data_IF_516396856342
#
_entry.id   IF_516396856342
#
_cell.length_a   1.000
_cell.length_b   1.000
_cell.length_c   1.000
_cell.angle_alpha   90.00
_cell.angle_beta   90.00
_cell.angle_gamma   90.00
#
_symmetry.space_group_name_H-M   'P 1'
#
loop_
_entity.id
_entity.type
_entity.pdbx_description
1 polymer ?
#
# COMPACT_ATOMS: atom_id res chain seq x y z
N UNK A 1 22.13 5.77 3.28
CA UNK A 1 22.40 6.06 4.40
C UNK A 1 21.27 6.46 5.20
N UNK A 2 20.07 7.10 4.81
CA UNK A 2 19.19 7.48 5.21
C UNK A 2 18.20 5.86 5.89
N UNK A 3 17.99 5.22 4.91
CA UNK A 3 17.53 3.62 5.46
C UNK A 3 18.31 3.22 6.52
N UNK A 4 19.13 3.01 6.68
CA UNK A 4 20.36 2.35 7.91
C UNK A 4 19.53 3.65 9.18
N UNK A 5 19.61 4.68 9.08
CA UNK A 5 18.89 5.55 10.34
C UNK A 5 17.40 5.33 10.37
N UNK A 6 16.41 5.23 9.24
CA UNK A 6 15.17 5.09 9.95
C UNK A 6 15.27 3.50 10.51
N UNK A 7 16.15 2.54 10.02
CA UNK A 7 16.25 0.88 10.81
C UNK A 7 16.70 1.63 12.52
N UNK A 8 17.61 2.46 12.44
CA UNK A 8 18.39 2.83 13.68
C UNK A 8 17.17 3.42 14.50
N UNK A 9 16.79 4.15 14.16
CA UNK A 9 14.80 4.76 14.51
C UNK A 9 13.92 3.61 14.88
N UNK A 10 13.77 2.93 14.41
CA UNK A 10 12.58 1.77 13.88
C UNK A 10 13.20 1.14 15.46
N UNK A 11 14.04 0.34 15.51
CA UNK A 11 14.67 -0.76 16.63
C UNK A 11 14.84 -0.01 17.83
N UNK A 12 15.57 1.55 18.25
CA UNK A 12 15.63 2.13 19.15
C UNK A 12 13.77 1.95 19.89
N UNK A 13 12.90 2.47 18.98
CA UNK A 13 11.54 2.48 19.48
C UNK A 13 11.20 1.56 19.52
N UNK A 14 11.34 0.35 19.26
CA UNK A 14 10.62 -0.94 19.56
C UNK A 14 11.37 -1.57 20.64
N UNK A 15 12.62 -1.13 20.81
CA UNK A 15 12.98 -1.19 22.38
C UNK A 15 12.21 -1.07 23.52
N UNK A 16 11.96 0.45 23.26
CA UNK A 16 10.96 1.13 24.34
C UNK A 16 9.68 0.51 24.33
N UNK A 17 9.32 0.09 23.47
CA UNK A 17 8.01 0.39 23.32
C UNK A 17 7.30 -1.46 22.76
N UNK A 18 8.04 -2.37 23.94
CA UNK A 18 7.85 -4.22 23.16
C UNK A 18 6.20 -4.08 22.92
N UNK A 19 4.97 -4.54 22.21
CA UNK A 19 4.24 -4.83 22.61
C UNK A 19 3.73 -5.64 21.28
N UNK A 20 2.57 -6.16 20.66
CA UNK A 20 1.86 -7.40 20.23
C UNK A 20 2.70 -7.26 18.72
N UNK A 21 2.71 -8.19 17.56
CA UNK A 21 2.99 -8.11 16.39
C UNK A 21 1.72 -7.66 15.41
N UNK A 22 0.61 -7.69 16.19
CA UNK A 22 -0.81 -8.00 15.25
C UNK A 22 -1.72 -7.13 16.65
N UNK A 23 -2.67 -6.64 15.56
CA UNK A 23 -3.80 -6.50 16.78
C UNK A 23 -4.97 -7.49 17.62
N UNK A 24 -4.72 -7.27 18.31
CA UNK A 24 -6.02 -8.51 19.11
C UNK A 24 -7.69 -8.31 18.93
N UNK A 25 -7.98 -7.45 17.73
CA UNK A 25 -9.29 -7.47 17.20
C UNK A 25 -9.25 -8.88 15.55
N UNK A 26 -9.49 -10.01 16.06
CA UNK A 26 -9.75 -10.59 14.92
C UNK A 26 -10.60 -10.93 13.84
N UNK A 27 -11.65 -9.89 14.23
CA UNK A 27 -12.17 -8.80 12.92
C UNK A 27 -11.57 -8.52 11.95
N UNK A 28 -10.39 -7.84 12.02
CA UNK A 28 -9.62 -6.93 11.39
C UNK A 28 -7.97 -7.69 11.25
N UNK A 29 -7.84 -8.99 11.62
CA UNK A 29 -6.71 -9.49 12.02
C UNK A 29 -6.82 -10.85 12.13
N UNK A 30 -6.11 -12.16 11.49
CA UNK A 30 -6.63 -13.78 11.38
C UNK A 30 -6.48 -14.30 12.99
N UNK A 31 -6.64 -14.90 13.54
CA UNK A 31 -6.84 -15.62 14.63
C UNK A 31 -5.75 -16.58 14.40
N UNK A 32 -4.67 -17.10 15.49
CA UNK A 32 -3.54 -17.91 15.69
C UNK A 32 -4.37 -18.85 15.07
N UNK A 33 -3.45 -20.04 14.75
CA UNK A 33 -3.70 -21.30 14.18
C UNK A 33 -4.39 -22.48 15.10
N UNK A 34 -3.98 -22.38 16.76
CA UNK A 34 -4.46 -23.21 17.19
C UNK A 34 -6.07 -22.44 17.94
N UNK A 35 -6.14 -21.43 18.66
CA UNK A 35 -7.19 -20.50 18.95
C UNK A 35 -8.53 -20.78 17.75
N UNK A 36 -8.13 -20.74 16.40
CA UNK A 36 -9.10 -21.38 15.53
C UNK A 36 -9.31 -22.79 15.55
N UNK A 37 -8.67 -23.82 15.67
CA UNK A 37 -8.85 -24.85 16.09
C UNK A 37 -9.65 -25.32 17.56
N UNK A 38 -9.72 -24.95 18.59
CA UNK A 38 -10.28 -24.90 19.80
C UNK A 38 -10.88 -24.02 20.20
N UNK A 39 -11.56 -22.92 19.03
CA UNK A 39 -12.43 -22.17 19.82
C UNK A 39 -13.38 -21.60 18.19
N UNK A 40 -14.39 -21.79 19.07
CA UNK A 40 -15.73 -21.36 17.78
C UNK A 40 -16.00 -20.48 17.19
N UNK A 41 -15.69 -19.31 18.22
CA UNK A 41 -15.84 -18.04 18.32
C UNK A 41 -14.64 -17.31 17.15
N UNK A 42 -13.09 -17.81 17.15
CA UNK A 42 -11.97 -17.66 16.58
C UNK A 42 -12.26 -18.57 14.81
N UNK A 43 -12.62 -19.67 15.25
CA UNK A 43 -13.28 -19.89 13.61
C UNK A 43 -13.87 -19.18 12.79
N UNK A 44 -15.36 -18.86 13.67
CA UNK A 44 -16.13 -17.62 12.68
C UNK A 44 -15.49 -16.62 12.39
N UNK A 45 -14.58 -15.93 13.01
CA UNK A 45 -13.61 -14.98 12.74
C UNK A 45 -12.62 -15.15 11.61
N UNK A 46 -12.08 -16.30 11.66
CA UNK A 46 -11.86 -16.72 10.39
C UNK A 46 -11.87 -16.64 9.20
N UNK A 47 -13.33 -17.50 9.41
CA UNK A 47 -14.13 -17.97 7.95
C UNK A 47 -14.79 -16.06 7.61
N UNK A 48 -15.03 -15.47 8.64
CA UNK A 48 -15.94 -14.39 7.91
C UNK A 48 -14.55 -13.21 7.47
N UNK A 49 -13.56 -13.19 7.97
CA UNK A 49 -12.28 -12.29 7.57
C UNK A 49 -11.97 -12.96 6.16
N UNK A 50 -11.81 -14.19 6.01
CA UNK A 50 -11.40 -14.64 4.51
C UNK A 50 -12.69 -14.58 3.58
N UNK A 51 -13.78 -14.59 3.67
CA UNK A 51 -14.61 -15.02 2.92
C UNK A 51 -15.36 -13.38 2.56
N UNK A 52 -15.71 -12.81 3.46
CA UNK A 52 -16.35 -11.00 3.16
C UNK A 52 -15.19 -10.54 3.75
N UNK A 53 -14.11 -10.39 4.61
CA UNK A 53 -13.98 -9.26 5.01
C UNK A 53 -13.86 -8.89 5.84
N UNK A 54 -13.26 -7.22 6.13
CA UNK A 54 -14.35 -6.32 7.72
C UNK A 54 -14.48 -5.33 6.60
N UNK A 55 -15.83 -4.59 7.14
CA UNK A 55 -16.57 -3.34 6.44
C UNK A 55 -15.77 -2.55 7.80
N UNK A 56 -15.59 -1.10 6.57
CA UNK A 56 -15.13 -0.29 6.84
C UNK A 56 -16.35 1.06 7.39
N UNK A 57 -16.38 1.84 8.25
CA UNK A 57 -17.06 2.91 8.20
C UNK A 57 -17.10 3.80 7.39
N UNK A 58 -18.62 4.53 7.05
CA UNK A 58 -18.22 5.39 5.77
C UNK A 58 -17.68 6.87 6.27
N UNK A 59 -17.24 7.18 5.03
CA UNK A 59 -16.20 8.11 5.20
C UNK A 59 -15.63 8.90 3.64
N UNK A 60 -14.62 9.27 3.91
CA UNK A 60 -13.89 9.88 2.95
C UNK A 60 -12.20 10.21 3.52
N UNK A 61 -11.29 9.63 3.02
CA UNK A 61 -9.77 9.85 3.50
C UNK A 61 -9.00 10.31 1.63
N UNK A 62 -8.37 10.84 2.41
CA UNK A 62 -6.77 11.03 1.26
C UNK A 62 -5.57 11.09 2.10
N UNK A 63 -4.73 9.62 1.96
CA UNK A 63 -3.28 9.67 2.46
C UNK A 63 -2.34 9.90 1.41
N UNK A 64 -1.58 10.00 1.46
CA UNK A 64 -0.01 10.23 0.64
C UNK A 64 0.93 10.08 1.38
N UNK A 65 2.00 9.50 1.14
CA UNK A 65 3.54 9.06 1.38
C UNK A 65 4.37 9.28 0.52
N UNK A 66 5.59 9.80 0.65
CA UNK A 66 6.55 9.65 0.23
C UNK A 66 6.89 8.48 -0.47
N UNK A 67 6.94 8.28 -1.92
CA UNK A 67 7.84 7.02 -2.40
C UNK A 67 8.81 7.46 -3.19
N UNK A 68 9.88 6.42 -3.34
CA UNK A 68 11.13 6.60 -3.71
C UNK A 68 11.08 7.71 -5.28
N UNK A 69 9.93 7.13 -6.09
CA UNK A 69 9.35 7.63 -7.46
C UNK A 69 8.88 9.21 -7.21
N UNK A 70 8.14 9.82 -5.81
CA UNK A 70 7.63 11.18 -5.43
C UNK A 70 6.35 10.47 -4.80
N UNK A 71 5.30 11.75 -4.54
CA UNK A 71 4.54 11.19 -3.89
C UNK A 71 3.62 10.17 -4.37
N UNK A 72 3.52 9.13 -3.45
CA UNK A 72 2.22 8.37 -3.79
C UNK A 72 1.10 8.55 -2.84
N UNK A 73 -0.14 8.44 -3.33
CA UNK A 73 -1.55 9.20 -2.79
C UNK A 73 -2.61 8.13 -2.73
N UNK A 74 -3.67 7.89 -2.18
CA UNK A 74 -4.49 7.19 -2.20
C UNK A 74 -5.82 7.89 -1.57
N UNK A 75 -6.85 8.21 -2.49
CA UNK A 75 -8.08 8.93 -2.02
C UNK A 75 -9.00 7.79 -2.08
N UNK A 76 -9.75 7.49 -0.82
CA UNK A 76 -10.59 6.08 -0.50
C UNK A 76 -12.14 6.90 0.10
N UNK A 77 -13.21 6.35 -0.72
CA UNK A 77 -14.26 6.63 -0.06
C UNK A 77 -14.79 5.22 0.31
N UNK A 78 -15.73 4.97 1.38
CA UNK A 78 -16.16 3.88 2.09
C UNK A 78 -17.46 4.44 2.09
N UNK A 79 -18.90 3.12 2.08
CA UNK A 79 -19.92 3.88 2.57
C UNK A 79 -20.35 2.78 3.13
N UNK A 80 -19.31 1.98 4.05
CA UNK A 80 -20.02 0.99 5.05
C UNK A 80 -19.43 -0.47 4.41
N UNK A 81 -19.47 -0.23 3.19
CA UNK A 81 -19.15 -2.01 3.08
C UNK A 81 -17.78 -2.51 2.85
N UNK A 82 -17.36 -3.74 2.88
CA UNK A 82 -16.33 -4.52 2.90
C UNK A 82 -15.43 -3.93 1.64
N UNK A 83 -15.71 -3.74 0.71
CA UNK A 83 -15.59 -2.68 -0.66
C UNK A 83 -15.53 -1.16 -0.69
N UNK A 84 -14.48 -0.80 -1.20
CA UNK A 84 -14.59 1.00 -1.11
C UNK A 84 -15.73 1.44 -2.35
N UNK A 85 -16.45 1.72 -2.19
CA UNK A 85 -17.25 2.61 -3.26
C UNK A 85 -15.94 3.26 -3.96
N UNK A 86 -15.68 3.76 -3.75
CA UNK A 86 -14.14 4.82 -4.82
C UNK A 86 -12.81 4.44 -4.07
N UNK A 87 -12.05 3.95 -5.19
CA UNK A 87 -10.56 4.35 -4.91
C UNK A 87 -10.21 4.93 -6.47
N UNK A 88 -9.26 5.75 -5.77
CA UNK A 88 -8.50 6.74 -6.73
C UNK A 88 -7.04 6.72 -5.95
N UNK A 89 -6.08 6.28 -7.20
CA UNK A 89 -4.87 5.92 -6.75
C UNK A 89 -3.91 7.38 -7.46
N UNK A 90 -2.64 7.89 -6.79
CA UNK A 90 -2.35 8.90 -7.31
C UNK A 90 -1.00 8.53 -7.59
N UNK A 91 -0.48 7.92 -8.38
CA UNK A 91 0.79 7.32 -8.75
C UNK A 91 1.80 8.68 -9.88
N UNK A 92 3.14 8.82 -9.34
CA UNK A 92 3.70 9.75 -9.65
C UNK A 92 4.21 9.56 -10.87
N UNK A 93 4.62 8.36 -11.60
CA UNK A 93 5.08 7.55 -12.45
C UNK A 93 3.97 8.07 -14.04
N UNK A 94 2.82 8.28 -13.06
CA UNK A 94 1.54 8.44 -14.39
C UNK A 94 1.96 9.85 -14.58
N UNK A 95 2.54 11.28 -13.68
CA UNK A 95 2.92 12.09 -14.70
C UNK A 95 3.81 12.40 -14.79
N UNK A 96 5.07 11.94 -14.67
CA UNK A 96 6.69 11.66 -15.19
C UNK A 96 6.38 11.06 -16.70
N UNK A 97 5.71 10.07 -16.47
CA UNK A 97 5.55 9.74 -18.01
C UNK A 97 5.37 10.49 -19.15
N UNK A 98 4.85 11.88 -19.03
CA UNK A 98 4.57 13.02 -19.82
C UNK A 98 5.54 13.36 -20.39
N UNK A 99 7.07 13.99 -19.55
CA UNK A 99 8.06 14.15 -19.88
C UNK A 99 8.58 13.24 -21.20
N UNK A 100 8.15 12.27 -21.62
CA UNK A 100 9.26 11.19 -21.86
C UNK A 100 9.02 11.16 -23.71
N UNK A 101 8.13 11.95 -24.01
CA UNK A 101 7.95 12.75 -25.29
C UNK A 101 9.34 13.64 -26.01
N UNK A 102 9.55 14.58 -24.30
CA UNK A 102 10.49 15.97 -24.72
C UNK A 102 11.76 15.03 -24.55
N UNK A 103 11.97 14.21 -23.88
CA UNK A 103 13.18 13.42 -23.57
C UNK A 103 13.90 12.82 -24.64
N UNK A 104 12.62 12.20 -25.35
CA UNK A 104 13.12 11.19 -26.35
C UNK A 104 13.10 11.88 -28.44
N UNK A 105 12.54 13.16 -27.88
CA UNK A 105 12.44 13.96 -28.95
C UNK A 105 14.74 14.29 -29.68
N UNK A 106 14.64 13.55 -30.65
CA UNK A 106 15.82 13.44 -31.72
C UNK A 106 17.04 12.48 -30.94
N UNK A 107 16.62 11.59 -30.56
CA UNK A 107 17.13 10.05 -30.08
C UNK A 107 16.77 9.44 -31.00
N UNK A 108 17.39 8.14 -30.43
CA UNK A 108 17.33 6.87 -31.34
C UNK A 108 16.34 5.97 -30.34
N UNK A 109 15.85 5.14 -31.10
CA UNK A 109 14.49 4.32 -30.47
C UNK A 109 15.13 3.04 -29.34
N UNK A 110 16.33 2.97 -29.95
CA UNK A 110 16.95 2.10 -28.57
C UNK A 110 17.37 2.84 -26.86
N UNK A 111 17.32 4.88 -27.30
CA UNK A 111 17.62 5.30 -26.06
C UNK A 111 16.41 5.34 -25.17
N UNK A 112 15.00 5.19 -26.00
CA UNK A 112 13.42 5.21 -25.34
C UNK A 112 13.43 4.17 -24.08
N UNK A 113 14.36 2.80 -24.29
CA UNK A 113 14.20 2.11 -23.02
C UNK A 113 15.43 2.99 -22.19
N UNK A 114 16.30 3.45 -22.45
CA UNK A 114 17.12 4.08 -21.26
C UNK A 114 16.70 5.22 -20.77
N UNK A 115 16.04 5.61 -21.29
CA UNK A 115 14.87 6.97 -21.00
C UNK A 115 14.07 6.41 -19.86
N UNK A 116 12.73 6.12 -19.91
CA UNK A 116 11.84 5.07 -19.21
C UNK A 116 13.39 4.65 -17.80
N UNK A 117 13.55 3.91 -18.09
CA UNK A 117 14.85 3.32 -17.06
C UNK A 117 15.67 4.84 -16.05
N UNK A 118 15.72 5.81 -16.82
CA UNK A 118 16.13 7.02 -15.87
C UNK A 118 14.69 7.96 -15.74
N UNK A 119 13.37 7.66 -15.97
CA UNK A 119 12.22 8.14 -15.39
C UNK A 119 11.72 7.54 -14.79
N UNK A 120 12.53 6.25 -14.27
CA UNK A 120 11.68 4.82 -13.21
C UNK A 120 10.43 4.85 -13.73
N UNK A 121 10.27 4.82 -14.72
CA UNK A 121 8.90 4.29 -14.87
C UNK A 121 8.12 2.43 -15.07
N UNK A 122 7.02 2.03 -13.98
CA UNK A 122 6.66 1.23 -14.20
C UNK A 122 5.21 1.32 -14.79
N UNK A 123 4.93 0.00 -15.73
CA UNK A 123 3.50 0.72 -16.33
C UNK A 123 2.71 -0.21 -15.00
N UNK A 124 2.73 -0.96 -14.51
CA UNK A 124 1.74 -1.23 -13.07
C UNK A 124 1.09 -0.21 -12.48
N UNK A 125 1.95 0.84 -11.86
CA UNK A 125 1.45 1.93 -11.55
C UNK A 125 0.54 2.79 -12.36
N UNK A 126 1.19 3.07 -13.33
CA UNK A 126 0.52 3.76 -14.48
C UNK A 126 -0.85 3.53 -15.50
N UNK A 127 -1.12 1.90 -15.47
CA UNK A 127 -2.15 1.11 -15.47
C UNK A 127 -3.04 1.25 -14.59
N UNK A 128 -2.70 0.94 -13.70
CA UNK A 128 -3.08 0.66 -12.43
C UNK A 128 -4.74 -0.21 -12.74
#
# INVERSE_FOLDING_TARGET
>A
RESNRIIAQCVGWLRQHPGPVMSDNHKVSPPARLDMKSNMEELIHHFKLFTEGFHVPEGECYAAVEHPKGEFGIYLVSDGANKPYRLKIRAPGFAHLQGLNEMARGHMIADVVTIIGTQDIVFGEIDR
#
